data_IF_517390200764
#
_entry.id   IF_517390200764
#
_cell.length_a   1.000
_cell.length_b   1.000
_cell.length_c   1.000
_cell.angle_alpha   90.00
_cell.angle_beta   90.00
_cell.angle_gamma   90.00
#
_symmetry.space_group_name_H-M   'P 1'
#
loop_
_entity.id
_entity.type
_entity.pdbx_description
1 polymer ?
#
# COMPACT_ATOMS: atom_id res chain seq x y z
N UNK A 1 -9.51 17.87 -20.48
CA UNK A 1 -8.69 17.19 -19.48
C UNK A 1 -8.11 18.12 -18.42
N UNK A 2 -8.49 17.43 -17.26
CA UNK A 2 -7.81 18.43 -16.00
C UNK A 2 -6.33 18.50 -15.68
N UNK A 3 -5.89 19.38 -15.61
CA UNK A 3 -4.43 20.12 -14.88
C UNK A 3 -4.61 20.01 -13.79
N UNK A 4 -5.51 19.31 -13.04
CA UNK A 4 -5.38 19.20 -11.48
C UNK A 4 -4.56 18.08 -10.94
N UNK A 5 -3.17 18.74 -10.55
CA UNK A 5 -2.34 17.63 -9.68
C UNK A 5 -2.42 17.38 -8.25
N UNK A 6 -2.98 18.03 -7.81
CA UNK A 6 -3.51 17.31 -6.12
C UNK A 6 -4.64 17.93 -5.83
N UNK A 7 -5.17 16.63 -5.35
CA UNK A 7 -6.22 16.70 -5.00
C UNK A 7 -6.47 16.31 -3.56
N UNK A 8 -7.09 17.15 -2.50
CA UNK A 8 -7.22 17.24 -0.93
C UNK A 8 -8.58 16.71 -0.63
N UNK A 9 -9.07 15.52 -0.21
CA UNK A 9 -10.19 14.88 0.06
C UNK A 9 -10.39 14.52 2.15
N UNK A 10 -8.92 14.93 2.52
CA UNK A 10 -9.22 14.62 3.94
C UNK A 10 -10.21 15.05 4.67
N UNK A 11 -10.46 14.51 5.82
CA UNK A 11 -11.49 14.70 6.71
C UNK A 11 -12.67 14.70 6.37
N UNK A 12 -13.46 14.10 5.45
CA UNK A 12 -14.70 14.27 4.93
C UNK A 12 -14.96 12.76 5.30
N UNK A 13 -16.86 12.51 4.70
CA UNK A 13 -17.13 11.31 5.22
C UNK A 13 -17.91 10.79 3.81
N UNK A 14 -16.37 10.90 3.06
CA UNK A 14 -16.60 9.41 1.74
C UNK A 14 -16.71 8.29 1.71
N UNK A 15 -17.45 7.59 1.45
CA UNK A 15 -18.51 6.57 2.20
C UNK A 15 -17.48 5.85 0.64
N UNK A 16 -17.00 5.93 -0.70
CA UNK A 16 -16.75 5.82 -1.95
C UNK A 16 -16.13 7.05 -2.92
N UNK A 17 -15.53 6.60 -3.83
CA UNK A 17 -14.98 7.70 -4.88
C UNK A 17 -16.07 7.40 -6.22
N UNK A 18 -15.94 8.19 -6.63
CA UNK A 18 -16.86 8.15 -8.24
C UNK A 18 -15.93 7.39 -9.27
N UNK A 19 -16.23 6.56 -10.27
CA UNK A 19 -14.84 6.45 -11.27
C UNK A 19 -14.77 7.20 -12.17
N UNK A 20 -15.03 8.96 -12.48
CA UNK A 20 -14.68 9.89 -12.82
C UNK A 20 -12.94 10.21 -11.77
N UNK A 21 -13.02 9.45 -10.63
CA UNK A 21 -11.94 10.13 -10.74
C UNK A 21 -10.63 9.61 -11.62
N UNK A 22 -10.94 8.81 -12.13
CA UNK A 22 -9.89 8.25 -12.75
C UNK A 22 -9.18 8.98 -14.60
N UNK A 23 -10.10 9.93 -14.19
CA UNK A 23 -10.23 10.98 -15.70
C UNK A 23 -9.15 12.18 -14.58
N UNK A 24 -8.81 12.42 -13.85
CA UNK A 24 -7.74 13.46 -13.04
C UNK A 24 -6.32 12.77 -13.62
N UNK A 25 -5.98 12.26 -15.33
CA UNK A 25 -4.93 11.85 -15.25
C UNK A 25 -3.42 12.71 -15.70
N UNK A 26 -3.49 13.99 -14.71
CA UNK A 26 -2.24 14.70 -14.27
C UNK A 26 -2.41 14.90 -12.95
N UNK A 27 -3.25 13.71 -12.19
CA UNK A 27 -2.94 14.01 -10.36
C UNK A 27 -1.75 13.31 -9.93
N UNK A 28 -0.84 13.76 -9.35
CA UNK A 28 0.31 13.30 -8.91
C UNK A 28 -0.36 13.20 -7.60
N UNK A 29 -0.87 14.32 -6.55
CA UNK A 29 -0.89 13.57 -5.17
C UNK A 29 -2.43 13.06 -4.86
N UNK A 30 -2.99 12.44 -4.33
CA UNK A 30 -4.35 12.21 -3.60
C UNK A 30 -4.44 12.27 -2.39
N UNK A 31 -5.38 12.89 -1.58
CA UNK A 31 -4.88 12.45 -0.09
C UNK A 31 -6.51 12.20 0.27
N UNK A 32 -6.70 11.93 1.16
CA UNK A 32 -8.15 10.83 1.39
C UNK A 32 -8.08 10.14 3.03
N UNK A 33 -7.27 10.29 3.81
CA UNK A 33 -7.25 10.46 4.77
C UNK A 33 -8.35 10.95 5.79
N UNK A 34 -8.66 9.95 6.68
CA UNK A 34 -9.66 10.16 7.72
C UNK A 34 -11.04 10.04 7.00
N UNK A 35 -11.58 8.96 6.14
CA UNK A 35 -12.59 8.67 5.39
C UNK A 35 -13.38 7.99 6.06
N UNK A 36 -14.48 7.70 5.54
CA UNK A 36 -15.52 5.87 5.23
C UNK A 36 -15.52 5.37 4.32
N UNK A 37 -14.30 5.53 3.72
CA UNK A 37 -13.99 4.13 2.55
C UNK A 37 -14.07 2.96 2.68
N UNK A 38 -14.95 2.02 2.02
CA UNK A 38 -14.21 1.08 1.91
C UNK A 38 -14.26 0.44 0.84
N UNK A 39 -13.59 0.50 -0.49
CA UNK A 39 -13.47 0.04 -1.61
C UNK A 39 -13.02 1.89 -2.15
N UNK A 40 -11.99 1.14 -2.84
CA UNK A 40 -11.26 2.24 -4.51
C UNK A 40 -12.13 1.28 -6.01
N UNK A 41 -12.65 2.03 -6.38
CA UNK A 41 -12.87 1.79 -7.81
C UNK A 41 -11.77 1.20 -8.57
N UNK A 42 -11.70 0.84 -9.45
CA UNK A 42 -10.83 -0.35 -10.11
C UNK A 42 -10.17 1.31 -11.25
N UNK A 43 -11.08 1.94 -11.15
CA UNK A 43 -10.31 3.39 -11.70
C UNK A 43 -9.29 4.37 -11.44
N UNK A 44 -8.82 4.21 -9.78
CA UNK A 44 -8.06 4.72 -9.17
C UNK A 44 -6.57 4.00 -10.14
N UNK A 45 -6.18 2.45 -11.08
CA UNK A 45 -5.57 2.82 -11.69
C UNK A 45 -5.21 3.30 -12.77
N UNK A 46 -6.15 4.23 -13.46
CA UNK A 46 -6.23 4.99 -14.79
C UNK A 46 -5.64 6.43 -14.33
N UNK A 47 -4.87 6.22 -12.71
CA UNK A 47 -4.35 7.75 -12.69
C UNK A 47 -2.92 7.67 -12.82
N UNK A 48 -2.46 7.36 -13.59
CA UNK A 48 -1.11 6.92 -14.23
C UNK A 48 0.42 7.87 -13.79
N UNK A 49 -0.12 9.62 -13.31
CA UNK A 49 1.18 9.93 -12.84
C UNK A 49 0.69 10.19 -11.48
N UNK A 50 0.20 9.49 -10.65
CA UNK A 50 -0.05 9.62 -9.22
C UNK A 50 1.70 8.81 -8.81
N UNK A 51 1.95 9.52 -7.73
CA UNK A 51 3.17 9.39 -7.05
C UNK A 51 2.61 9.43 -5.49
N UNK A 52 1.97 9.64 -4.89
CA UNK A 52 1.40 9.90 -3.56
C UNK A 52 -0.27 9.28 -3.24
N UNK A 53 -0.64 8.20 -3.10
CA UNK A 53 -1.85 8.10 -2.45
C UNK A 53 -1.84 8.26 -0.42
N UNK A 54 -2.98 9.21 -0.36
CA UNK A 54 -2.98 8.85 1.28
C UNK A 54 -4.16 8.07 1.81
N UNK A 55 -4.37 7.00 2.17
CA UNK A 55 -5.92 6.33 2.52
C UNK A 55 -5.76 5.83 4.34
N UNK A 56 -4.90 6.62 4.74
CA UNK A 56 -4.71 6.49 6.18
C UNK A 56 -6.30 6.53 6.97
N UNK A 57 -6.76 5.86 7.83
CA UNK A 57 -8.07 5.84 8.52
C UNK A 57 -9.30 6.61 7.66
N UNK A 58 -9.28 4.94 7.25
CA UNK A 58 -10.44 4.68 6.39
C UNK A 58 -11.10 2.74 6.47
N UNK A 59 -11.80 2.61 6.15
CA UNK A 59 -12.70 1.25 6.46
C UNK A 59 -12.18 0.55 5.28
N UNK A 60 -11.36 0.01 4.45
CA UNK A 60 -10.83 -0.38 3.32
C UNK A 60 -10.71 -2.34 3.71
N UNK A 61 -11.07 -2.99 2.73
CA UNK A 61 -10.94 -3.93 3.38
C UNK A 61 -9.85 -4.68 2.52
N UNK A 62 -10.01 -4.55 1.29
CA UNK A 62 -9.77 -4.79 0.05
C UNK A 62 -8.72 -3.76 -0.68
N UNK A 63 -7.83 -4.20 -1.33
CA UNK A 63 -7.21 -3.15 -2.42
C UNK A 63 -7.46 -3.87 -3.84
N UNK A 64 -8.20 -2.73 -4.99
CA UNK A 64 -8.37 -3.85 -6.19
C UNK A 64 -6.66 -3.73 -6.67
N UNK A 65 -7.02 -4.95 -7.93
CA UNK A 65 -5.93 -5.06 -8.29
C UNK A 65 -5.27 -4.42 -9.50
N UNK A 66 -6.19 -3.62 -9.81
CA UNK A 66 -5.90 -2.25 -10.56
C UNK A 66 -4.69 -1.01 -9.77
N UNK A 67 -4.84 -1.40 -8.31
CA UNK A 67 -3.53 -0.64 -7.92
C UNK A 67 -2.30 -1.18 -8.66
N UNK A 68 -1.87 -2.21 -9.00
CA UNK A 68 -0.69 -2.21 -9.79
C UNK A 68 -0.46 -1.57 -10.54
N UNK A 69 -1.25 -1.06 -11.92
CA UNK A 69 -1.35 0.01 -12.33
C UNK A 69 -0.90 1.33 -12.47
N UNK A 70 -0.71 1.95 -11.07
CA UNK A 70 -0.02 2.91 -10.38
C UNK A 70 1.29 3.01 -11.02
N UNK A 71 2.10 2.45 -11.96
CA UNK A 71 3.66 2.62 -12.40
C UNK A 71 4.75 3.60 -11.49
N UNK A 72 4.46 4.91 -11.23
CA UNK A 72 4.73 6.00 -10.86
C UNK A 72 4.37 6.11 -9.79
N UNK A 73 4.26 5.18 -8.54
CA UNK A 73 3.55 5.30 -7.19
C UNK A 73 4.63 5.43 -6.30
N UNK A 74 5.08 6.35 -5.29
CA UNK A 74 5.92 5.97 -4.97
C UNK A 74 5.83 6.17 -3.12
N UNK A 75 4.77 6.44 -2.61
CA UNK A 75 4.64 6.56 -1.14
C UNK A 75 2.74 5.88 -1.35
N UNK A 76 2.73 5.22 -0.50
CA UNK A 76 1.13 4.64 -0.41
C UNK A 76 0.78 4.25 0.94
N UNK A 77 -0.09 5.07 1.41
CA UNK A 77 -0.37 5.19 3.16
C UNK A 77 -1.93 4.38 3.15
N UNK A 78 -1.87 3.38 3.56
CA UNK A 78 -2.82 2.69 4.15
C UNK A 78 -3.33 2.50 5.79
N UNK A 79 -2.88 2.79 6.62
CA UNK A 79 -2.58 2.73 7.94
C UNK A 79 -3.90 2.64 8.58
N UNK A 80 -4.20 2.08 9.14
CA UNK A 80 -5.32 1.77 10.14
C UNK A 80 -7.14 1.96 9.67
N UNK A 81 -6.96 0.62 8.63
CA UNK A 81 -7.79 0.24 7.53
C UNK A 81 -8.16 -1.04 7.91
N UNK A 82 -9.27 -2.00 7.41
CA UNK A 82 -9.71 -3.28 7.65
C UNK A 82 -8.59 -4.36 6.60
N UNK A 83 -7.45 -4.07 6.13
CA UNK A 83 -7.07 -4.87 5.40
C UNK A 83 -6.74 -6.57 5.48
N UNK A 84 -7.28 -7.63 5.50
CA UNK A 84 -6.79 -8.62 5.35
C UNK A 84 -5.90 -9.27 4.71
N UNK A 85 -6.07 -8.74 3.13
CA UNK A 85 -4.66 -9.11 2.67
C UNK A 85 -4.25 -7.78 1.24
N UNK A 86 -3.03 -8.37 0.86
CA UNK A 86 -2.94 -7.63 -0.23
C UNK A 86 -3.21 -8.00 -2.06
N UNK A 87 -3.62 -7.52 -3.07
CA UNK A 87 -3.12 -8.63 -3.89
C UNK A 87 -2.16 -8.66 -4.56
N UNK A 88 -1.78 -9.76 -5.79
CA UNK A 88 -0.47 -10.00 -5.77
C UNK A 88 0.16 -8.50 -7.00
N UNK A 89 -0.60 -7.79 -7.83
CA UNK A 89 -0.32 -6.83 -8.25
C UNK A 89 -0.05 -5.60 -7.41
N UNK A 90 0.20 -5.67 -6.36
CA UNK A 90 0.82 -4.73 -5.06
C UNK A 90 2.26 -5.11 -5.96
N UNK A 91 3.15 -6.35 -6.51
CA UNK A 91 4.51 -6.51 -6.83
C UNK A 91 4.73 -5.13 -7.83
N UNK A 92 3.58 -4.72 -8.81
CA UNK A 92 3.82 -4.17 -10.17
C UNK A 92 4.08 -2.80 -9.65
N UNK A 93 3.93 -1.89 -8.31
CA UNK A 93 4.75 -0.93 -8.33
C UNK A 93 5.73 -0.70 -8.19
N UNK A 94 6.40 -0.40 -9.50
CA UNK A 94 7.87 -0.50 -9.46
C UNK A 94 8.82 0.83 -8.98
N UNK A 95 8.20 1.61 -8.69
CA UNK A 95 8.58 3.00 -8.41
C UNK A 95 8.65 3.42 -6.79
N UNK A 96 7.47 2.00 -5.84
CA UNK A 96 6.97 2.40 -4.91
C UNK A 96 8.15 2.40 -4.05
N UNK A 97 8.42 3.81 -2.62
CA UNK A 97 9.59 3.62 -2.31
C UNK A 97 9.12 3.63 -0.33
N UNK A 98 8.11 3.89 -0.26
CA UNK A 98 7.07 3.84 1.43
C UNK A 98 5.95 3.06 1.19
N UNK A 99 5.63 2.14 1.99
CA UNK A 99 4.72 1.29 2.05
C UNK A 99 4.12 1.15 3.29
N UNK A 100 2.72 1.94 3.90
CA UNK A 100 2.56 1.51 5.17
C UNK A 100 1.07 1.18 5.41
N UNK A 101 0.91 0.13 6.34
CA UNK A 101 0.06 -0.87 6.49
C UNK A 101 -0.28 -1.25 7.94
N UNK A 102 0.47 -0.17 8.82
CA UNK A 102 0.32 -0.50 10.09
C UNK A 102 -1.48 0.01 10.48
N UNK A 103 -1.73 -1.35 11.78
CA UNK A 103 -3.01 -1.04 12.46
C UNK A 103 -3.99 -1.75 11.21
N UNK A 104 -3.81 -2.66 10.49
CA UNK A 104 -4.72 -3.52 9.85
C UNK A 104 -4.87 -5.06 10.00
N UNK A 105 -5.48 -5.78 9.64
CA UNK A 105 -5.90 -7.17 10.10
C UNK A 105 -5.45 -8.19 8.74
N UNK A 106 -4.12 -7.73 8.71
CA UNK A 106 -3.34 -8.25 7.06
C UNK A 106 -3.03 -10.22 8.00
N UNK A 107 -3.03 -11.02 7.69
CA UNK A 107 -2.82 -12.04 8.02
C UNK A 107 -1.50 -13.08 6.84
N UNK A 108 -1.27 -12.28 5.84
CA UNK A 108 -0.62 -12.79 4.94
C UNK A 108 -0.03 -11.60 3.91
N UNK A 109 1.06 -11.36 3.27
CA UNK A 109 1.55 -11.43 2.41
C UNK A 109 2.07 -11.97 1.10
N UNK A 110 1.09 -11.25 -0.09
CA UNK A 110 1.41 -12.10 -0.99
C UNK A 110 2.88 -12.04 -1.52
N UNK A 111 3.59 -13.35 -2.17
CA UNK A 111 4.63 -13.27 -2.51
C UNK A 111 5.69 -12.65 -3.73
N UNK A 112 4.41 -12.06 -4.42
CA UNK A 112 4.71 -10.87 -4.99
C UNK A 112 5.30 -9.45 -4.17
N UNK A 113 5.17 -9.52 -3.01
CA UNK A 113 5.34 -8.24 -2.19
C UNK A 113 7.12 -8.47 -2.30
N UNK A 114 8.24 -9.04 -2.76
CA UNK A 114 9.15 -9.29 -3.13
C UNK A 114 9.89 -8.77 -4.57
N UNK A 115 8.80 -7.88 -5.35
CA UNK A 115 9.33 -7.48 -6.57
C UNK A 115 8.91 -5.84 -6.63
N UNK A 116 8.93 -5.59 -5.68
CA UNK A 116 8.77 -4.02 -5.15
C UNK A 116 10.66 -4.04 -4.68
N UNK A 117 11.41 -3.55 -5.46
CA UNK A 117 12.99 -3.58 -6.05
C UNK A 117 13.47 -2.53 -5.08
N UNK A 118 12.85 -1.24 -5.71
CA UNK A 118 12.85 0.39 -4.78
C UNK A 118 12.46 0.44 -3.63
N UNK A 119 11.74 -0.25 -2.77
CA UNK A 119 11.42 -0.11 -1.33
C UNK A 119 12.09 0.02 -0.65
N UNK A 120 12.01 0.86 0.59
CA UNK A 120 13.00 1.32 1.45
C UNK A 120 12.32 1.31 2.51
N UNK A 121 11.33 1.38 2.85
CA UNK A 121 10.00 0.90 3.92
C UNK A 121 8.96 0.76 3.91
N UNK A 122 8.80 -0.46 4.75
CA UNK A 122 7.76 -1.42 4.59
C UNK A 122 7.40 -1.47 6.29
N UNK A 123 5.98 -0.68 6.42
CA UNK A 123 5.78 -0.74 7.57
C UNK A 123 4.36 -1.59 7.94
N UNK A 124 4.15 -2.98 8.94
CA UNK A 124 3.39 -3.62 9.02
C UNK A 124 2.70 -3.59 10.68
N UNK A 125 3.39 -2.75 11.15
CA UNK A 125 3.17 -3.13 13.11
C UNK A 125 1.44 -3.37 13.08
N UNK A 126 1.22 -4.14 14.27
CA UNK A 126 0.21 -4.26 14.59
C UNK A 126 -1.14 -4.80 13.52
N UNK A 127 -0.48 -6.26 13.00
CA UNK A 127 -1.52 -6.75 12.36
C UNK A 127 -1.62 -8.44 12.42
N UNK A 128 -2.08 -9.34 11.85
CA UNK A 128 -2.20 -10.87 12.24
C UNK A 128 -1.09 -11.68 11.22
N UNK A 129 -0.10 -11.43 11.08
CA UNK A 129 1.06 -11.96 10.26
C UNK A 129 1.60 -13.05 11.19
N UNK A 130 1.74 -14.37 10.92
CA UNK A 130 2.20 -15.12 11.40
C UNK A 130 3.33 -15.69 10.95
N UNK A 131 3.68 -15.81 9.47
CA UNK A 131 4.96 -15.81 8.48
C UNK A 131 4.97 -14.43 7.92
N UNK A 132 6.18 -14.31 7.07
CA UNK A 132 6.68 -13.51 5.75
C UNK A 132 6.72 -14.41 4.87
N UNK A 133 6.59 -14.05 4.07
CA UNK A 133 7.09 -14.81 2.48
C UNK A 133 8.60 -14.70 2.57
N UNK A 134 8.90 -15.85 1.74
CA UNK A 134 10.68 -15.88 1.51
C UNK A 134 11.03 -14.91 0.94
N UNK A 135 10.26 -14.32 0.02
CA UNK A 135 10.25 -13.61 -1.21
C UNK A 135 10.62 -11.81 -1.09
N UNK A 136 10.27 -11.14 0.29
CA UNK A 136 10.82 -10.90 1.15
C UNK A 136 12.24 -10.34 1.17
N UNK A 137 13.51 -11.36 1.53
CA UNK A 137 14.86 -11.63 1.07
C UNK A 137 14.71 -11.22 -0.38
N UNK A 138 14.30 -10.73 -1.25
CA UNK A 138 14.45 -10.43 -2.66
C UNK A 138 14.61 -8.87 -2.48
N UNK A 139 14.06 -8.04 -1.51
CA UNK A 139 14.11 -6.75 -1.35
C UNK A 139 15.04 -5.83 -1.06
N UNK A 140 16.27 -5.71 -2.08
CA UNK A 140 17.49 -5.41 -2.11
C UNK A 140 17.69 -4.18 -1.07
N UNK A 141 17.20 -3.31 -1.26
CA UNK A 141 16.56 -1.65 -1.08
C UNK A 141 16.02 -1.52 0.04
N UNK A 142 15.12 -2.53 0.91
CA UNK A 142 14.48 -2.36 1.75
C UNK A 142 15.78 -2.12 3.05
N UNK A 143 15.49 -0.89 3.93
CA UNK A 143 16.42 -0.48 5.19
C UNK A 143 15.56 -0.58 6.69
N UNK A 144 14.18 -0.18 6.35
CA UNK A 144 13.28 -0.54 7.44
C UNK A 144 12.26 -1.57 7.21
N UNK A 145 11.97 -2.43 8.13
CA UNK A 145 10.96 -3.04 8.50
C UNK A 145 10.24 -3.48 9.81
N UNK A 146 8.83 -2.91 9.53
CA UNK A 146 8.40 -2.35 11.04
C UNK A 146 7.64 -4.16 11.21
N UNK A 147 7.69 -4.64 11.87
CA UNK A 147 6.58 -6.06 12.17
C UNK A 147 6.30 -6.05 13.69
N UNK A 148 6.53 -5.15 14.35
CA UNK A 148 6.24 -5.44 15.35
C UNK A 148 4.24 -5.47 16.03
N UNK A 149 3.98 -6.16 17.36
CA UNK A 149 2.66 -6.44 17.40
C UNK A 149 2.16 -7.28 16.48
N UNK A 150 2.74 -7.95 15.67
CA UNK A 150 2.13 -9.50 15.21
C UNK A 150 2.72 -10.53 15.34
N UNK A 151 1.52 -11.59 15.67
CA UNK A 151 1.92 -13.21 16.16
C UNK A 151 2.52 -14.11 15.44
N UNK A 152 3.58 -13.22 15.10
CA UNK A 152 4.94 -14.22 14.02
C UNK A 152 5.50 -14.96 14.88
N UNK A 153 5.70 -16.15 14.26
CA UNK A 153 6.33 -17.43 14.82
C UNK A 153 7.98 -17.62 14.24
N UNK A 154 8.25 -17.11 13.41
CA UNK A 154 9.61 -17.56 13.00
C UNK A 154 9.81 -16.20 12.03
N UNK A 155 10.63 -15.65 11.60
CA UNK A 155 11.31 -15.09 10.51
C UNK A 155 11.93 -15.70 9.92
N UNK A 156 11.97 -15.44 8.56
CA UNK A 156 12.87 -16.06 7.17
C UNK A 156 14.15 -16.06 7.74
N UNK A 157 15.50 -17.24 7.70
CA UNK A 157 16.71 -16.61 7.80
C UNK A 157 17.52 -15.56 6.51
N UNK A 158 16.66 -15.41 5.61
CA UNK A 158 16.91 -14.53 4.36
C UNK A 158 17.09 -13.04 5.07
N UNK A 159 15.85 -12.81 5.97
CA UNK A 159 15.46 -11.65 6.13
C UNK A 159 16.83 -11.33 7.66
N UNK A 160 16.77 -12.54 8.45
CA UNK A 160 17.87 -12.31 9.70
C UNK A 160 19.66 -11.99 9.01
N UNK A 161 20.03 -12.27 7.87
CA UNK A 161 21.05 -12.06 6.75
C UNK A 161 20.84 -10.27 7.08
N UNK A 162 20.08 -9.68 6.43
CA UNK A 162 19.66 -8.63 5.38
C UNK A 162 19.40 -7.27 6.84
N UNK A 163 18.84 -7.88 7.51
CA UNK A 163 18.15 -7.24 8.63
C UNK A 163 18.52 -8.15 10.30
N UNK A 164 20.15 -7.51 10.72
CA UNK A 164 19.92 -7.99 11.91
C UNK A 164 19.07 -7.36 13.43
N UNK A 165 18.13 -8.20 13.23
CA UNK A 165 17.51 -8.68 14.68
C UNK A 165 17.98 -8.34 16.00
#
# INVERSE_FOLDING_TARGET
MSQLQRLYLNQNQLTSLPTEIGQLSQLTRLYLNQNQLANLPAEIGQLSQLQRLELNQNQLTALPVEIGQLSRLQRLYLNQNQLISLPGEIGQLSQLLDLHLNQNHITSLPGEIGQLSQLLNLHLRQNQLTALPTEIGQMSRLTQLELAENPLEDIPGKIRQHFPL
#
